data_IF_087861355053
#
_entry.id   IF_087861355053
#
_cell.length_a   1.000
_cell.length_b   1.000
_cell.length_c   1.000
_cell.angle_alpha   90.00
_cell.angle_beta   90.00
_cell.angle_gamma   90.00
#
_symmetry.space_group_name_H-M   'P 1'
#
loop_
_entity.id
_entity.type
_entity.pdbx_description
1 polymer ?
#
# COMPACT_ATOMS: atom_id res chain seq x y z
N UNK A 1 -0.12 -10.31 -4.99
CA UNK A 1 -1.39 -10.49 -5.35
C UNK A 1 -1.99 -9.60 -6.38
N UNK A 2 -3.05 -10.04 -7.26
CA UNK A 2 -3.11 -9.79 -8.29
C UNK A 2 -4.28 -8.88 -8.10
N UNK A 3 -4.71 -7.93 -9.14
CA UNK A 3 -6.16 -7.41 -9.13
C UNK A 3 -6.69 -7.30 -10.39
N UNK A 4 -7.66 -7.61 -10.94
CA UNK A 4 -8.30 -7.62 -12.49
C UNK A 4 -9.27 -6.61 -12.15
N UNK A 5 -9.23 -5.45 -13.02
CA UNK A 5 -9.89 -4.64 -13.27
C UNK A 5 -11.06 -4.25 -14.46
N UNK A 6 -11.81 -5.48 -14.75
CA UNK A 6 -12.78 -5.53 -15.39
C UNK A 6 -14.15 -5.08 -15.54
N UNK A 7 -14.46 -4.77 -14.45
CA UNK A 7 -15.89 -3.81 -13.99
C UNK A 7 -15.77 -2.71 -14.96
N UNK A 8 -17.39 -2.42 -15.64
CA UNK A 8 -17.22 -1.41 -16.42
C UNK A 8 -18.70 -0.91 -16.17
N UNK A 9 -19.48 -0.72 -15.08
CA UNK A 9 -20.23 -0.84 -13.99
C UNK A 9 -20.15 0.69 -14.16
N UNK A 10 -21.17 1.74 -14.07
CA UNK A 10 -20.87 3.61 -14.34
C UNK A 10 -21.10 3.88 -12.60
N UNK A 11 -21.47 2.95 -11.77
CA UNK A 11 -21.37 3.41 -10.30
C UNK A 11 -19.75 3.06 -10.15
N UNK A 12 -19.32 4.44 -9.40
CA UNK A 12 -17.68 4.16 -8.44
C UNK A 12 -17.54 3.56 -7.18
N UNK A 13 -18.30 2.73 -6.67
CA UNK A 13 -18.47 2.04 -5.33
C UNK A 13 -18.27 0.77 -6.17
N UNK A 14 -18.98 -0.03 -7.11
CA UNK A 14 -18.85 -1.26 -7.86
C UNK A 14 -16.96 -1.27 -8.37
N UNK A 15 -16.18 -0.09 -9.00
CA UNK A 15 -14.95 -0.45 -9.07
C UNK A 15 -14.31 0.05 -8.04
N UNK A 16 -14.42 0.10 -7.03
CA UNK A 16 -14.00 0.24 -5.20
C UNK A 16 -12.91 -1.13 -5.25
N UNK A 17 -11.94 -1.20 -5.23
CA UNK A 17 -11.04 -2.85 -5.04
C UNK A 17 -10.64 -2.65 -3.68
N UNK A 18 -10.51 -3.57 -2.50
CA UNK A 18 -10.03 -3.11 -0.98
C UNK A 18 -9.09 -4.32 -1.07
N UNK A 19 -8.17 -4.09 -0.72
CA UNK A 19 -7.00 -5.09 -0.69
C UNK A 19 -6.05 -4.57 0.91
N UNK A 20 -5.72 -5.77 1.50
CA UNK A 20 -4.99 -5.94 2.85
C UNK A 20 -3.39 -6.58 2.54
N UNK A 21 -2.56 -6.23 2.13
CA UNK A 21 -0.90 -6.49 2.52
C UNK A 21 -0.37 -6.26 3.69
N UNK A 22 0.47 -7.46 4.36
CA UNK A 22 1.34 -7.71 5.16
C UNK A 22 2.71 -6.72 4.96
N UNK A 23 3.18 -5.69 5.62
CA UNK A 23 4.20 -5.42 5.99
C UNK A 23 5.42 -6.37 6.16
N UNK A 24 6.51 -6.14 5.27
CA UNK A 24 7.54 -6.52 5.88
C UNK A 24 8.04 -6.81 7.53
N UNK A 25 8.65 -7.83 8.13
CA UNK A 25 9.35 -7.03 9.54
C UNK A 25 10.44 -6.33 9.38
N UNK A 26 9.97 -4.84 8.85
CA UNK A 26 11.22 -3.68 8.99
C UNK A 26 11.09 -2.95 9.87
N UNK A 27 11.32 -1.85 10.52
CA UNK A 27 11.61 -0.36 10.89
C UNK A 27 10.71 0.19 10.03
N UNK A 28 9.48 0.46 10.26
CA UNK A 28 8.60 1.82 9.39
C UNK A 28 8.80 2.85 10.69
N UNK A 29 8.75 4.44 9.93
CA UNK A 29 7.96 5.37 10.27
C UNK A 29 7.18 6.26 10.42
N UNK A 30 5.80 6.74 11.25
CA UNK A 30 4.95 6.80 10.54
C UNK A 30 5.27 8.51 9.68
N UNK A 31 6.17 8.87 9.73
CA UNK A 31 6.70 10.64 9.60
C UNK A 31 7.47 9.76 8.03
N UNK A 32 8.11 8.68 7.57
CA UNK A 32 7.90 8.41 6.31
C UNK A 32 7.18 8.26 5.09
N UNK A 33 7.77 8.58 3.80
CA UNK A 33 6.80 8.54 2.78
C UNK A 33 6.47 7.07 2.16
N UNK A 34 5.76 6.69 2.18
CA UNK A 34 5.73 4.99 1.53
C UNK A 34 4.79 5.11 0.40
N UNK A 35 5.30 4.20 -0.51
CA UNK A 35 4.52 4.48 -1.83
C UNK A 35 4.28 2.98 -2.36
N UNK A 36 3.09 2.92 -2.64
CA UNK A 36 2.06 1.34 -3.04
C UNK A 36 2.73 1.76 -4.91
N UNK A 37 3.13 0.55 -5.78
CA UNK A 37 3.85 0.44 -6.68
C UNK A 37 3.18 -0.42 -7.47
N UNK A 38 2.51 0.12 -8.38
CA UNK A 38 1.41 -0.39 -8.77
C UNK A 38 1.90 -0.83 -10.57
N UNK A 39 2.35 -2.31 -10.56
CA UNK A 39 2.92 -2.70 -11.98
C UNK A 39 1.88 -3.58 -12.79
N UNK A 40 1.91 -3.32 -13.75
CA UNK A 40 1.29 -4.63 -14.58
C UNK A 40 2.14 -5.76 -14.68
N UNK A 41 1.41 -6.74 -15.11
CA UNK A 41 2.29 -8.27 -15.16
C UNK A 41 2.98 -8.45 -16.30
N UNK A 42 3.12 -7.89 -17.11
CA UNK A 42 3.82 -7.99 -18.20
C UNK A 42 5.12 -7.41 -18.45
N UNK A 43 5.10 -6.01 -17.33
CA UNK A 43 6.60 -4.95 -17.41
C UNK A 43 6.33 -3.87 -18.28
N UNK A 44 5.60 -4.00 -19.14
CA UNK A 44 5.37 -2.96 -20.58
C UNK A 44 4.99 -1.61 -20.34
N UNK A 45 4.12 -1.34 -18.89
CA UNK A 45 3.80 -0.04 -19.06
C UNK A 45 4.48 0.71 -17.55
N UNK A 46 4.61 2.06 -17.32
CA UNK A 46 5.24 2.70 -16.10
C UNK A 46 4.02 1.87 -15.21
N UNK A 47 5.30 1.77 -13.77
CA UNK A 47 4.48 1.73 -12.76
C UNK A 47 3.80 2.93 -12.37
N UNK A 48 2.88 2.80 -11.65
CA UNK A 48 2.02 4.06 -11.35
C UNK A 48 2.32 3.81 -9.78
N UNK A 49 2.91 5.02 -9.34
CA UNK A 49 2.96 5.39 -7.67
C UNK A 49 2.24 5.90 -7.11
N UNK A 50 1.45 5.68 -5.48
CA UNK A 50 0.61 6.29 -4.94
C UNK A 50 1.16 6.35 -3.62
N UNK A 51 1.65 7.40 -3.52
CA UNK A 51 1.81 7.69 -1.53
C UNK A 51 0.68 7.39 -1.00
N UNK A 52 1.30 6.91 -0.01
CA UNK A 52 0.79 6.35 1.33
C UNK A 52 1.46 6.50 2.58
N UNK A 53 0.22 7.19 3.84
CA UNK A 53 1.30 6.85 5.35
C UNK A 53 0.72 5.35 5.91
N UNK A 54 1.34 4.81 6.49
CA UNK A 54 1.42 4.38 7.46
C UNK A 54 1.08 4.88 8.63
N UNK A 55 -0.13 4.31 8.96
CA UNK A 55 -0.72 5.10 10.95
C UNK A 55 0.12 3.90 11.66
N UNK A 56 1.06 4.54 12.13
CA UNK A 56 1.68 3.27 13.58
C UNK A 56 1.73 4.50 14.56
N UNK A 57 0.67 3.50 15.45
CA UNK A 57 0.58 4.37 16.69
C UNK A 57 1.91 3.84 17.72
N UNK A 58 2.74 5.22 17.63
CA UNK A 58 3.88 5.18 18.04
C UNK A 58 3.90 4.16 19.94
N UNK A 59 4.30 3.26 19.70
CA UNK A 59 4.17 2.15 20.88
C UNK A 59 5.71 2.01 20.84
N UNK A 60 6.00 2.55 21.68
CA UNK A 60 7.66 1.26 23.05
C UNK A 60 8.77 2.08 22.37
N UNK A 61 8.80 2.36 21.33
CA UNK A 61 10.96 2.19 20.93
C UNK A 61 11.00 3.47 21.40
N UNK A 62 10.80 4.64 22.61
CA UNK A 62 11.04 5.59 23.58
C UNK A 62 11.33 4.23 24.81
N UNK A 63 11.33 2.92 24.98
CA UNK A 63 12.27 2.29 25.81
C UNK A 63 13.43 1.48 25.23
N UNK A 64 14.76 1.95 25.05
CA UNK A 64 15.56 1.15 25.30
C UNK A 64 15.52 0.43 26.11
N UNK A 65 15.40 -1.36 26.27
CA UNK A 65 15.58 -2.07 26.83
C UNK A 65 17.22 -2.89 26.71
N UNK A 66 17.98 -1.75 26.66
CA UNK A 66 19.59 -2.53 26.80
C UNK A 66 20.37 -1.36 28.02
#
# INVERSE_FOLDING_TARGET
MKIIADKTSGNAQDRSFRCTFNLKPLKYDNKDSYYLMITDETGLQMPAREEFQIDIAFAVDKFNFF
#
